data_IF_809392248134
#
_entry.id   IF_809392248134
#
_cell.length_a   1.000
_cell.length_b   1.000
_cell.length_c   1.000
_cell.angle_alpha   90.00
_cell.angle_beta   90.00
_cell.angle_gamma   90.00
#
_symmetry.space_group_name_H-M   'P 1'
#
loop_
_entity.id
_entity.type
_entity.pdbx_description
1 polymer ?
#
# COMPACT_ATOMS: atom_id res chain seq x y z
N UNK A 1 -5.54 -28.40 -50.29
CA UNK A 1 -4.41 -28.11 -50.39
C UNK A 1 -4.02 -26.82 -50.31
N UNK A 2 -3.45 -26.06 -48.93
CA UNK A 2 -3.36 -24.71 -49.75
C UNK A 2 -1.88 -24.24 -50.12
N UNK A 3 -1.36 -23.40 -50.93
CA UNK A 3 0.06 -23.32 -51.41
C UNK A 3 1.28 -22.66 -50.66
N UNK A 4 2.52 -23.70 -50.90
CA UNK A 4 3.36 -22.85 -50.63
C UNK A 4 4.01 -21.86 -51.41
N UNK A 5 4.39 -20.59 -50.75
CA UNK A 5 4.97 -19.73 -51.42
C UNK A 5 6.90 -20.13 -51.48
N UNK A 6 6.46 -19.65 -52.90
CA UNK A 6 8.33 -20.07 -53.25
C UNK A 6 8.95 -18.80 -53.16
N UNK A 7 10.01 -18.65 -52.43
CA UNK A 7 10.92 -17.65 -51.97
C UNK A 7 11.95 -17.55 -53.21
N UNK A 8 12.38 -16.20 -53.38
CA UNK A 8 13.70 -16.33 -54.65
C UNK A 8 15.21 -16.36 -54.00
N UNK A 9 15.81 -16.85 -54.68
CA UNK A 9 17.23 -17.39 -54.46
C UNK A 9 17.73 -16.11 -54.76
N UNK A 10 19.07 -15.67 -53.75
CA UNK A 10 19.99 -13.96 -54.05
C UNK A 10 21.52 -15.06 -54.43
N UNK A 11 21.59 -15.19 -55.49
CA UNK A 11 23.40 -15.97 -55.56
C UNK A 11 24.12 -14.48 -56.03
N UNK A 12 24.98 -14.54 -54.86
CA UNK A 12 26.15 -13.80 -54.49
C UNK A 12 27.27 -14.75 -55.32
N UNK A 13 27.84 -14.48 -56.16
CA UNK A 13 28.93 -14.79 -56.76
C UNK A 13 30.38 -14.37 -56.22
N UNK A 14 31.27 -14.76 -55.71
CA UNK A 14 32.29 -14.47 -55.02
C UNK A 14 33.51 -15.89 -55.41
N UNK A 15 34.45 -15.45 -56.65
CA UNK A 15 35.28 -16.40 -56.91
C UNK A 15 35.93 -16.98 -56.14
N UNK A 16 36.16 -18.41 -56.50
CA UNK A 16 37.59 -18.87 -55.96
C UNK A 16 37.60 -19.85 -54.53
N UNK A 17 37.26 -21.03 -54.47
CA UNK A 17 37.48 -22.13 -53.42
C UNK A 17 36.10 -22.69 -53.24
N UNK A 18 35.45 -23.80 -52.92
CA UNK A 18 34.80 -24.70 -53.07
C UNK A 18 34.73 -24.83 -51.60
N UNK A 19 33.85 -24.26 -50.86
CA UNK A 19 33.02 -24.73 -49.99
C UNK A 19 31.80 -23.91 -49.53
N UNK A 20 30.78 -24.43 -49.90
CA UNK A 20 29.73 -23.95 -49.53
C UNK A 20 29.13 -23.93 -48.16
N UNK A 21 29.23 -22.85 -47.42
CA UNK A 21 28.92 -22.79 -45.96
C UNK A 21 27.05 -22.16 -46.77
N UNK A 22 26.36 -23.21 -46.43
CA UNK A 22 24.81 -22.79 -46.37
C UNK A 22 24.67 -22.50 -44.78
N UNK A 23 24.87 -20.66 -44.71
CA UNK A 23 24.24 -20.28 -43.29
C UNK A 23 22.48 -20.35 -42.85
N UNK A 24 21.84 -21.11 -42.51
CA UNK A 24 20.57 -21.11 -42.15
C UNK A 24 20.83 -19.95 -41.41
N UNK A 25 20.28 -18.79 -41.54
CA UNK A 25 19.67 -17.78 -40.98
C UNK A 25 18.35 -18.18 -40.22
N UNK A 26 18.14 -19.03 -39.25
CA UNK A 26 16.72 -19.07 -38.55
C UNK A 26 16.55 -17.88 -38.51
N UNK A 27 15.01 -17.59 -38.76
CA UNK A 27 13.89 -16.61 -38.64
C UNK A 27 14.53 -16.54 -37.22
N UNK A 28 14.48 -15.61 -36.50
CA UNK A 28 14.42 -15.61 -34.91
C UNK A 28 12.69 -15.42 -34.88
N UNK A 29 12.12 -16.54 -33.79
CA UNK A 29 10.96 -16.56 -33.39
C UNK A 29 10.93 -14.92 -33.07
N UNK A 30 9.67 -15.02 -33.70
CA UNK A 30 8.53 -13.20 -33.34
C UNK A 30 9.03 -13.57 -31.39
N UNK A 31 9.80 -12.29 -30.93
CA UNK A 31 9.70 -12.14 -29.61
C UNK A 31 8.47 -11.82 -28.81
N UNK A 32 7.83 -12.74 -27.84
CA UNK A 32 6.24 -12.06 -27.53
C UNK A 32 6.80 -10.64 -27.23
N UNK A 33 5.56 -10.11 -27.91
CA UNK A 33 5.30 -8.71 -27.55
C UNK A 33 5.22 -8.68 -26.07
N UNK A 34 6.06 -7.60 -25.26
CA UNK A 34 6.18 -7.63 -23.92
C UNK A 34 4.31 -7.39 -23.43
N UNK A 35 3.83 -8.36 -23.01
CA UNK A 35 2.51 -8.39 -22.45
C UNK A 35 2.78 -7.38 -21.61
N UNK A 36 2.15 -6.05 -21.51
CA UNK A 36 1.93 -4.94 -20.97
C UNK A 36 1.46 -5.84 -19.01
N UNK A 37 1.75 -5.33 -18.14
CA UNK A 37 1.98 -6.41 -17.43
C UNK A 37 0.07 -6.36 -16.84
N UNK A 38 -0.03 -7.19 -16.74
CA UNK A 38 -1.43 -7.12 -16.09
C UNK A 38 -2.05 -6.24 -15.01
N UNK A 39 -2.47 -5.35 -15.81
CA UNK A 39 -2.85 -4.18 -14.98
C UNK A 39 -2.81 -5.10 -12.90
N UNK A 40 -2.43 -5.12 -12.21
CA UNK A 40 -2.51 -5.99 -11.11
C UNK A 40 -4.23 -6.27 -10.73
N UNK A 41 -5.00 -7.04 -10.43
CA UNK A 41 -5.98 -7.42 -9.70
C UNK A 41 -6.01 -6.30 -8.69
N UNK A 42 -6.38 -5.11 -8.70
CA UNK A 42 -6.83 -4.14 -7.24
C UNK A 42 -7.84 -4.78 -7.09
N UNK A 43 -7.20 -6.20 -5.79
CA UNK A 43 -8.32 -6.76 -5.54
C UNK A 43 -9.94 -6.43 -5.63
N UNK A 44 -10.77 -7.74 -6.20
CA UNK A 44 -12.00 -7.23 -6.67
C UNK A 44 -12.58 -6.40 -5.29
N UNK A 45 -12.93 -5.06 -5.62
CA UNK A 45 -13.60 -4.50 -4.23
C UNK A 45 -12.48 -2.93 -3.80
N UNK A 46 -11.29 -2.96 -3.96
CA UNK A 46 -9.63 -2.45 -4.00
C UNK A 46 -9.80 -1.17 -4.94
N UNK A 47 -10.54 -1.40 -5.76
CA UNK A 47 -10.87 -0.32 -7.13
C UNK A 47 -11.48 0.74 -6.48
N UNK A 48 -10.46 2.20 -7.16
CA UNK A 48 -10.82 3.44 -6.85
C UNK A 48 -12.92 3.57 -7.39
N UNK A 49 -13.59 3.84 -6.32
CA UNK A 49 -15.23 3.59 -6.78
C UNK A 49 -15.38 5.35 -7.06
N UNK A 50 -14.39 5.95 -6.86
CA UNK A 50 -14.39 7.54 -7.28
C UNK A 50 -13.30 8.00 -7.36
N UNK A 51 -12.93 8.73 -8.57
CA UNK A 51 -11.66 9.65 -8.99
C UNK A 51 -10.83 9.91 -7.51
N UNK A 52 -9.74 9.75 -7.57
CA UNK A 52 -9.09 10.82 -6.35
C UNK A 52 -9.18 11.90 -6.78
N UNK A 53 -9.99 12.94 -5.49
CA UNK A 53 -9.96 14.21 -5.80
C UNK A 53 -8.99 15.11 -4.86
N UNK A 54 -7.64 15.18 -4.61
CA UNK A 54 -7.06 15.98 -3.71
C UNK A 54 -7.27 17.47 -3.20
N UNK A 55 -7.84 18.17 -4.30
CA UNK A 55 -8.38 19.11 -4.37
C UNK A 55 -9.53 19.20 -3.95
N UNK A 56 -10.83 18.28 -3.92
CA UNK A 56 -11.74 18.26 -3.14
C UNK A 56 -11.79 18.30 -1.56
N UNK A 57 -10.56 17.15 -1.60
CA UNK A 57 -10.40 16.65 0.11
C UNK A 57 -9.48 17.82 0.80
N UNK A 58 -9.05 18.65 0.28
CA UNK A 58 -8.37 19.96 1.02
C UNK A 58 -9.55 21.09 1.39
N UNK A 59 -10.60 21.18 0.34
CA UNK A 59 -11.73 22.09 0.68
C UNK A 59 -12.60 21.40 1.45
N UNK A 60 -12.69 19.93 1.69
CA UNK A 60 -13.82 19.31 2.53
C UNK A 60 -12.96 19.31 4.13
N UNK A 61 -11.80 19.29 4.12
CA UNK A 61 -10.67 19.51 5.26
C UNK A 61 -10.53 20.96 6.01
N UNK A 62 -11.50 22.03 5.02
CA UNK A 62 -11.20 23.76 5.15
C UNK A 62 -12.59 23.62 5.92
N UNK A 63 -13.41 23.48 5.03
CA UNK A 63 -14.58 23.04 5.15
C UNK A 63 -15.59 23.03 6.75
N UNK A 64 -14.69 21.45 7.22
CA UNK A 64 -14.82 21.15 8.14
C UNK A 64 -14.29 21.46 9.40
N UNK A 65 -13.47 22.30 9.37
CA UNK A 65 -11.92 23.22 10.12
C UNK A 65 -11.51 22.18 10.61
N UNK A 66 -10.73 20.94 9.53
CA UNK A 66 -9.88 19.59 10.28
C UNK A 66 -8.65 20.22 11.02
N UNK A 67 -8.47 19.93 12.01
CA UNK A 67 -6.90 20.18 12.89
C UNK A 67 -6.66 18.93 13.21
N UNK A 68 -5.40 18.94 12.77
CA UNK A 68 -4.05 18.16 13.26
C UNK A 68 -3.06 18.51 14.28
N UNK A 69 -2.88 17.98 15.58
CA UNK A 69 -1.37 18.21 15.88
C UNK A 69 -0.30 17.34 15.66
N UNK A 70 0.86 17.74 14.51
CA UNK A 70 1.98 17.34 14.15
C UNK A 70 2.40 16.60 15.80
N UNK A 71 2.15 15.34 15.52
CA UNK A 71 3.43 14.39 16.64
C UNK A 71 4.09 13.48 15.48
N UNK A 72 4.99 13.43 14.99
CA UNK A 72 5.69 12.49 14.16
C UNK A 72 5.95 11.11 14.80
N UNK A 73 6.00 10.09 14.21
CA UNK A 73 6.32 8.12 14.43
C UNK A 73 7.98 9.02 14.57
N UNK A 74 9.04 8.05 15.31
CA UNK A 74 10.11 7.48 14.68
C UNK A 74 10.22 6.98 13.73
N UNK A 75 11.15 7.51 12.80
CA UNK A 75 11.25 7.46 11.36
C UNK A 75 11.51 5.80 11.47
N UNK A 76 11.72 4.99 12.29
CA UNK A 76 12.10 3.52 12.48
C UNK A 76 10.94 2.52 11.93
N UNK A 77 9.73 3.88 13.02
CA UNK A 77 8.42 2.74 13.02
C UNK A 77 7.57 3.23 11.32
N UNK A 78 7.94 3.85 10.68
CA UNK A 78 7.52 3.70 9.14
C UNK A 78 8.42 3.42 8.00
N UNK A 79 7.55 3.83 6.49
CA UNK A 79 8.63 3.79 5.68
C UNK A 79 8.01 4.35 4.43
N UNK A 80 8.84 3.76 3.52
CA UNK A 80 8.32 4.49 2.35
C UNK A 80 6.96 2.81 1.26
N UNK A 81 5.75 3.91 0.71
CA UNK A 81 4.80 2.50 0.20
C UNK A 81 5.79 2.35 -1.28
N UNK A 82 5.87 0.93 -1.29
CA UNK A 82 7.00 0.58 -2.74
C UNK A 82 6.26 -0.04 -3.87
N UNK A 83 6.65 0.30 -5.27
CA UNK A 83 5.73 -0.07 -6.06
C UNK A 83 5.78 -1.68 -6.66
N UNK A 84 7.04 -2.27 -5.57
CA UNK A 84 7.55 -3.83 -5.91
C UNK A 84 7.13 -4.14 -5.21
N UNK A 85 7.32 -5.69 -5.19
CA UNK A 85 7.23 -6.66 -3.97
C UNK A 85 8.36 -7.01 -4.03
N UNK A 86 8.77 -8.01 -3.16
CA UNK A 86 10.62 -8.70 -2.89
C UNK A 86 10.79 -9.43 -3.83
N UNK A 87 9.90 -10.23 -4.69
CA UNK A 87 10.08 -10.46 -5.67
C UNK A 87 10.23 -10.03 -6.75
N UNK A 88 10.00 -8.60 -6.84
CA UNK A 88 9.77 -7.42 -7.87
C UNK A 88 8.74 -7.29 -8.89
N UNK A 89 7.67 -7.91 -8.56
CA UNK A 89 6.28 -8.11 -9.23
C UNK A 89 6.18 -6.50 -8.59
N UNK A 90 5.78 -6.04 -9.93
CA UNK A 90 4.40 -4.71 -9.65
C UNK A 90 3.46 -5.00 -8.23
N UNK A 91 3.32 -4.25 -8.02
CA UNK A 91 2.07 -4.05 -6.69
C UNK A 91 1.94 -2.40 -6.27
N UNK A 92 -0.17 -2.50 -5.85
CA UNK A 92 -0.84 -1.48 -5.59
C UNK A 92 0.61 -0.27 -4.06
N UNK A 93 0.58 0.38 -4.47
CA UNK A 93 1.62 1.81 -3.90
C UNK A 93 0.84 2.87 -3.47
N UNK A 94 -0.58 2.87 -3.98
CA UNK A 94 -1.44 4.02 -3.57
C UNK A 94 -2.52 3.48 -2.42
N UNK A 95 -2.59 4.54 -1.39
CA UNK A 95 -3.26 4.23 -0.51
C UNK A 95 -4.95 3.92 -0.88
N UNK A 96 -5.69 2.85 -0.48
CA UNK A 96 -7.17 2.09 -1.47
C UNK A 96 -7.96 1.68 0.13
N UNK A 97 -7.38 1.13 1.37
CA UNK A 97 -8.01 0.96 2.23
C UNK A 97 -7.56 1.88 3.35
N UNK A 98 -8.71 1.95 4.28
CA UNK A 98 -8.88 2.27 5.33
C UNK A 98 -8.43 1.53 6.86
N UNK A 99 -7.94 1.22 7.87
CA UNK A 99 -7.83 0.46 9.16
C UNK A 99 -8.06 0.89 10.10
N UNK A 100 -8.94 0.50 10.89
CA UNK A 100 -9.78 1.41 12.27
C UNK A 100 -9.18 0.57 13.20
N UNK A 101 -8.02 1.23 14.15
CA UNK A 101 -7.48 0.65 15.20
C UNK A 101 -7.75 0.84 16.39
N UNK A 102 -7.86 0.51 17.79
CA UNK A 102 -7.81 0.83 19.01
C UNK A 102 -6.97 0.99 19.54
N UNK A 103 -6.45 1.74 20.69
CA UNK A 103 -4.79 1.91 21.18
C UNK A 103 -4.07 0.67 22.35
N UNK A 104 -5.47 0.06 22.58
CA UNK A 104 -5.85 -0.52 23.90
C UNK A 104 -4.56 0.20 24.92
N UNK A 105 -4.23 1.13 24.78
CA UNK A 105 -3.37 1.65 25.58
C UNK A 105 -4.05 3.27 26.02
N UNK A 106 -3.13 4.31 27.26
CA UNK A 106 -3.50 5.75 27.01
C UNK A 106 -3.13 6.31 25.65
N UNK A 107 -3.16 7.40 25.85
CA UNK A 107 -2.92 9.00 24.70
C UNK A 107 -1.55 8.47 24.72
N UNK A 108 -0.89 9.09 25.88
CA UNK A 108 0.59 9.35 26.51
C UNK A 108 1.16 8.02 26.02
N UNK A 109 1.03 6.94 26.60
CA UNK A 109 1.72 6.12 26.31
C UNK A 109 1.91 4.92 24.83
N UNK A 110 0.78 5.46 23.78
CA UNK A 110 0.94 5.12 22.73
C UNK A 110 1.57 6.18 21.76
N UNK A 111 1.42 7.70 22.04
CA UNK A 111 2.42 8.76 21.61
C UNK A 111 3.78 8.58 22.02
N UNK A 112 4.08 7.90 23.01
CA UNK A 112 5.41 7.50 23.75
C UNK A 112 6.33 6.01 23.04
N UNK A 113 5.35 5.60 22.53
CA UNK A 113 5.72 4.11 21.75
C UNK A 113 6.08 4.44 20.45
N UNK A 114 5.18 5.54 19.75
CA UNK A 114 5.23 5.13 18.21
C UNK A 114 6.75 6.08 18.24
N UNK A 115 7.24 7.35 19.12
CA UNK A 115 8.17 8.12 19.14
C UNK A 115 9.23 7.40 19.81
N UNK A 116 9.41 6.04 20.02
CA UNK A 116 10.61 5.74 20.99
C UNK A 116 11.30 4.33 19.03
N UNK A 117 12.39 4.53 19.05
CA UNK A 117 13.08 3.91 17.75
C UNK A 117 13.17 2.23 18.29
N UNK A 118 12.25 2.11 17.20
CA UNK A 118 12.29 0.43 17.21
C UNK A 118 13.21 -0.17 15.98
N UNK A 119 14.56 -0.67 16.53
CA UNK A 119 15.00 -1.28 15.12
C UNK A 119 15.22 -2.61 14.49
N UNK A 120 14.12 -3.10 15.54
CA UNK A 120 14.15 -4.32 15.06
C UNK A 120 12.35 -4.45 14.22
N UNK A 121 12.21 -4.75 12.96
CA UNK A 121 11.08 -5.02 12.22
C UNK A 121 9.25 -5.91 13.45
N UNK A 122 10.14 -6.70 14.39
CA UNK A 122 9.16 -7.06 15.01
C UNK A 122 8.50 -6.24 16.18
N UNK A 123 9.11 -5.18 16.32
CA UNK A 123 8.71 -4.36 17.55
C UNK A 123 8.16 -3.10 16.70
N UNK A 124 8.49 -2.68 15.63
CA UNK A 124 7.71 -1.77 14.67
C UNK A 124 6.72 -1.50 14.72
N UNK A 125 5.66 -0.39 14.99
CA UNK A 125 4.23 -0.09 14.87
C UNK A 125 4.04 1.50 14.61
N UNK A 126 3.29 1.39 13.94
CA UNK A 126 2.86 3.22 14.14
C UNK A 126 1.28 3.30 13.17
N UNK A 127 0.67 4.22 13.29
CA UNK A 127 -0.75 4.93 12.47
C UNK A 127 -0.50 6.14 11.51
N UNK A 128 -1.05 6.62 10.91
CA UNK A 128 -1.29 7.99 10.67
C UNK A 128 -2.05 9.29 11.24
N UNK A 129 -3.44 8.44 11.84
CA UNK A 129 -3.89 9.20 12.81
C UNK A 129 -4.27 8.24 13.86
N UNK A 130 -3.95 9.28 15.15
CA UNK A 130 -4.79 9.04 16.06
C UNK A 130 -5.94 9.80 16.72
N UNK A 131 -7.11 9.58 17.16
CA UNK A 131 -7.71 10.39 18.38
C UNK A 131 -7.71 10.26 19.57
N UNK A 132 -7.69 11.09 20.31
CA UNK A 132 -7.74 11.48 21.90
C UNK A 132 -9.05 10.75 22.27
N UNK A 133 -9.49 10.54 23.98
CA UNK A 133 -11.02 10.70 24.43
C UNK A 133 -11.82 11.58 23.80
N UNK A 134 -11.14 13.04 23.86
CA UNK A 134 -11.89 14.06 23.41
C UNK A 134 -11.84 14.31 21.69
N UNK A 135 -11.49 13.72 20.85
CA UNK A 135 -11.39 13.95 19.73
C UNK A 135 -10.09 15.05 18.85
N UNK A 136 -9.72 15.11 19.78
CA UNK A 136 -8.27 15.57 18.76
C UNK A 136 -7.34 14.88 18.05
N UNK A 137 -6.61 15.20 16.57
CA UNK A 137 -6.22 14.40 16.40
C UNK A 137 -4.95 14.24 16.14
N UNK A 138 -3.96 13.56 15.96
CA UNK A 138 -2.80 13.64 15.97
C UNK A 138 -1.86 12.93 14.54
N UNK A 139 -1.42 13.59 14.10
CA UNK A 139 -0.68 13.24 12.68
C UNK A 139 0.55 12.99 13.36
N UNK A 140 0.83 11.41 12.86
CA UNK A 140 1.75 11.02 12.92
C UNK A 140 2.91 10.05 12.38
N UNK A 141 2.10 9.51 11.12
CA UNK A 141 2.88 9.60 9.56
C UNK A 141 2.42 9.83 8.74
N UNK A 142 2.77 10.65 7.46
CA UNK A 142 1.93 11.09 6.20
C UNK A 142 1.50 10.03 5.84
N UNK A 143 0.76 10.76 4.88
CA UNK A 143 -0.10 9.68 4.11
C UNK A 143 0.66 9.10 3.19
N UNK A 144 1.32 9.42 2.25
CA UNK A 144 2.70 9.39 1.15
C UNK A 144 3.46 7.72 1.73
N UNK A 145 3.53 8.05 3.12
CA UNK A 145 4.41 7.01 3.95
C UNK A 145 3.80 5.44 4.15
N UNK A 146 4.24 4.53 4.25
CA UNK A 146 3.67 3.72 4.84
C UNK A 146 3.86 3.45 6.60
N UNK A 147 2.65 3.48 7.20
CA UNK A 147 3.03 3.30 8.69
C UNK A 147 2.55 1.59 8.76
N UNK A 148 2.92 1.18 10.12
CA UNK A 148 3.13 -0.22 10.44
C UNK A 148 2.20 -0.54 11.28
N UNK A 149 0.78 -0.58 10.67
CA UNK A 149 -0.08 -0.60 11.94
C UNK A 149 -1.08 -2.22 11.56
N UNK A 150 -0.80 -3.08 10.43
CA UNK A 150 -1.29 -4.16 10.06
C UNK A 150 -0.85 -5.89 10.24
N UNK A 151 0.81 -5.57 11.01
CA UNK A 151 1.17 -6.72 11.04
C UNK A 151 1.06 -7.57 9.72
N UNK A 152 1.21 -9.11 10.16
CA UNK A 152 0.36 -10.29 8.70
C UNK A 152 -0.96 -9.92 8.86
N UNK A 153 -1.29 -9.25 7.71
CA UNK A 153 -2.62 -9.13 7.25
C UNK A 153 -2.77 -9.76 5.97
N UNK A 154 -3.86 -9.82 5.25
CA UNK A 154 -4.68 -10.17 4.11
C UNK A 154 -5.75 -9.62 3.42
N UNK A 155 -5.69 -8.90 2.71
CA UNK A 155 -6.90 -8.31 1.77
C UNK A 155 -7.20 -8.76 0.53
N UNK A 156 -7.88 -9.18 -0.33
CA UNK A 156 -7.70 -9.87 -1.66
C UNK A 156 -6.48 -9.87 -1.67
N UNK A 157 -6.03 -9.39 -3.02
CA UNK A 157 -4.42 -9.13 -3.39
C UNK A 157 -3.77 -8.23 -2.84
N UNK A 158 -4.44 -6.90 -2.52
CA UNK A 158 -3.69 -5.97 -1.88
C UNK A 158 -1.88 -6.41 -0.49
N UNK A 159 -2.29 -7.47 -0.40
CA UNK A 159 -1.41 -8.14 0.66
C UNK A 159 0.00 -8.03 -0.16
N UNK A 160 1.02 -7.26 0.42
CA UNK A 160 2.26 -7.41 -0.28
C UNK A 160 3.32 -8.18 0.41
N UNK A 161 4.03 -9.28 0.25
CA UNK A 161 5.18 -10.00 0.97
C UNK A 161 6.50 -9.41 0.85
N UNK A 162 6.71 -9.18 2.02
CA UNK A 162 7.98 -9.19 1.93
C UNK A 162 9.02 -9.85 2.27
N UNK A 163 10.64 -9.66 2.53
CA UNK A 163 11.90 -10.97 2.40
C UNK A 163 12.66 -9.77 3.55
N UNK A 164 13.14 -10.70 4.32
CA UNK A 164 13.30 -12.15 4.52
C UNK A 164 11.92 -12.62 4.72
N UNK A 165 11.67 -14.26 4.35
CA UNK A 165 10.75 -14.80 5.12
C UNK A 165 10.84 -15.04 6.44
N UNK A 166 12.03 -14.55 7.06
CA UNK A 166 12.10 -14.49 8.20
C UNK A 166 11.27 -13.62 9.24
N UNK A 167 11.09 -12.27 8.06
CA UNK A 167 10.50 -11.14 8.85
C UNK A 167 9.01 -11.39 9.49
N UNK A 168 9.15 -10.87 10.38
CA UNK A 168 7.21 -10.36 10.94
C UNK A 168 6.20 -9.84 9.63
N UNK A 169 6.63 -9.91 8.24
CA UNK A 169 6.13 -8.95 7.40
C UNK A 169 6.29 -10.44 6.42
N UNK A 170 6.74 -11.23 5.92
CA UNK A 170 6.79 -12.61 5.34
C UNK A 170 5.75 -13.23 4.78
N UNK A 171 4.63 -13.14 5.83
CA UNK A 171 3.24 -13.50 5.29
C UNK A 171 2.29 -13.09 4.74
N UNK A 172 2.79 -11.76 4.36
CA UNK A 172 2.17 -10.81 3.89
C UNK A 172 1.94 -9.38 4.80
N UNK A 173 1.45 -8.55 4.55
CA UNK A 173 0.89 -7.00 4.84
C UNK A 173 0.18 -6.14 4.00
N UNK A 174 -0.84 -6.10 4.64
CA UNK A 174 -1.77 -4.41 3.48
C UNK A 174 -0.86 -3.43 3.70
N UNK A 175 -0.24 -2.82 4.80
CA UNK A 175 0.21 -1.70 5.34
C UNK A 175 0.84 -0.75 4.21
N UNK A 176 1.23 -1.33 2.90
CA UNK A 176 1.33 -0.48 1.53
C UNK A 176 0.52 0.36 0.44
N UNK A 177 -0.79 -0.34 1.21
CA UNK A 177 -1.95 0.41 0.47
C UNK A 177 -2.95 0.95 1.74
N UNK A 178 -2.43 0.64 2.90
CA UNK A 178 -3.57 0.89 4.44
C UNK A 178 -3.18 1.98 4.67
N UNK A 179 -3.69 3.45 5.18
CA UNK A 179 -3.96 4.32 5.89
C UNK A 179 -4.52 4.22 7.06
N UNK A 180 -3.90 4.48 8.15
CA UNK A 180 -4.46 3.73 9.82
C UNK A 180 -4.47 4.97 10.43
N UNK A 181 -6.12 4.87 10.95
CA UNK A 181 -6.50 5.48 11.99
C UNK A 181 -6.60 4.77 13.34
N UNK A 182 -6.42 5.05 14.65
CA UNK A 182 -6.57 4.41 15.99
C UNK A 182 -7.77 5.38 16.81
N UNK A 183 -8.22 5.16 17.66
CA UNK A 183 -9.20 5.20 18.92
C UNK A 183 -8.48 5.46 19.90
N UNK A 184 -7.88 6.28 20.71
CA UNK A 184 -7.69 5.99 22.25
C UNK A 184 -8.82 5.49 23.04
N UNK A 185 -8.56 4.36 23.43
CA UNK A 185 -9.38 2.94 23.91
C UNK A 185 -9.74 3.60 24.93
N UNK A 186 -11.25 3.17 25.65
CA UNK A 186 -11.38 3.95 27.08
C UNK A 186 -10.62 2.69 28.11
N UNK A 187 -11.21 3.54 29.44
CA UNK A 187 -10.35 2.98 30.62
C UNK A 187 -10.73 1.46 30.82
N UNK A 188 -12.10 1.28 30.32
CA UNK A 188 -12.31 -0.35 30.47
C UNK A 188 -11.86 -1.20 28.88
N UNK A 189 -11.56 -0.66 27.95
CA UNK A 189 -11.48 -1.03 26.92
C UNK A 189 -9.35 -1.38 26.72
N UNK A 190 -8.67 -1.06 27.95
CA UNK A 190 -7.39 -1.38 28.00
C UNK A 190 -7.32 -2.60 28.37
N UNK A 191 -6.24 -3.19 28.01
CA UNK A 191 -5.89 -4.33 28.43
C UNK A 191 -6.64 -5.94 27.91
N UNK A 192 -6.86 -6.65 28.28
CA UNK A 192 -7.57 -8.04 27.89
C UNK A 192 -9.57 -8.73 28.61
N UNK A 193 -9.62 -7.54 28.93
CA UNK A 193 -10.77 -7.68 29.55
C UNK A 193 -12.32 -7.48 28.42
N UNK A 194 -13.06 -8.03 28.67
CA UNK A 194 -14.33 -8.22 28.10
C UNK A 194 -15.52 -6.55 28.27
N UNK A 195 -14.77 -6.08 28.21
CA UNK A 195 -15.51 -4.58 28.80
C UNK A 195 -15.08 -4.09 27.67
N UNK A 196 -15.93 -2.84 27.40
CA UNK A 196 -15.49 -1.70 26.76
C UNK A 196 -17.30 -0.69 26.33
N UNK A 197 -16.55 0.34 27.41
CA UNK A 197 -17.78 1.70 27.26
C UNK A 197 -17.66 2.15 25.70
N UNK A 198 -16.90 1.93 24.93
CA UNK A 198 -17.08 2.24 23.42
C UNK A 198 -16.41 3.52 22.91
N UNK A 199 -16.51 4.38 22.02
CA UNK A 199 -15.50 5.66 21.69
C UNK A 199 -16.54 6.91 22.03
N UNK A 200 -15.91 8.14 22.52
CA UNK A 200 -16.78 9.20 22.74
C UNK A 200 -17.28 9.86 21.41
N UNK A 201 -18.05 10.64 21.40
CA UNK A 201 -19.02 11.12 20.29
C UNK A 201 -17.59 12.03 19.56
N UNK A 202 -17.26 12.60 20.26
CA UNK A 202 -16.10 13.57 19.35
C UNK A 202 -15.26 12.44 18.52
N UNK A 203 -14.66 11.30 19.54
CA UNK A 203 -13.70 10.48 18.12
C UNK A 203 -14.28 9.69 17.33
N UNK A 204 -16.03 9.81 17.42
CA UNK A 204 -16.63 9.33 16.10
C UNK A 204 -16.75 9.90 15.31
N UNK A 205 -17.11 11.51 15.46
CA UNK A 205 -17.21 12.66 14.58
C UNK A 205 -15.81 12.86 13.81
N UNK A 206 -15.00 13.03 14.57
CA UNK A 206 -14.02 13.25 13.98
C UNK A 206 -13.27 11.84 13.48
N UNK A 207 -13.28 10.88 13.51
CA UNK A 207 -12.92 9.65 12.63
C UNK A 207 -13.77 9.60 11.21
N UNK A 208 -15.41 9.81 11.20
CA UNK A 208 -16.15 10.82 10.16
C UNK A 208 -15.61 11.20 8.94
N UNK A 209 -14.97 12.69 9.96
CA UNK A 209 -14.36 13.57 9.14
C UNK A 209 -13.15 12.89 8.15
N UNK A 210 -12.18 12.45 9.27
CA UNK A 210 -11.02 11.83 8.40
C UNK A 210 -11.08 10.78 7.47
N UNK A 211 -11.75 9.93 7.67
CA UNK A 211 -12.36 9.17 6.86
C UNK A 211 -12.40 9.40 5.23
N UNK A 212 -13.96 10.39 5.28
CA UNK A 212 -14.30 11.37 4.52
C UNK A 212 -13.34 11.72 3.83
N UNK A 213 -12.35 12.54 4.40
CA UNK A 213 -11.38 13.44 3.29
C UNK A 213 -10.31 12.24 2.73
N UNK A 214 -10.00 11.30 3.53
CA UNK A 214 -9.03 10.24 2.71
C UNK A 214 -9.59 9.52 1.29
N UNK A 215 -10.85 9.47 1.63
CA UNK A 215 -12.05 8.74 0.49
C UNK A 215 -11.85 9.41 -0.28
N UNK A 216 -12.19 10.91 0.04
CA UNK A 216 -11.84 12.27 -1.56
C UNK A 216 -10.60 12.05 -1.91
N UNK A 217 -9.74 12.05 -1.25
CA UNK A 217 -8.38 12.34 -1.92
C UNK A 217 -7.60 11.09 -2.39
N UNK A 218 -7.87 9.44 -1.57
CA UNK A 218 -7.49 8.69 -2.76
C UNK A 218 -8.28 7.86 -3.58
N UNK A 219 -9.74 8.68 -3.43
CA UNK A 219 -10.95 7.55 -4.29
C UNK A 219 -11.37 5.72 -3.75
N UNK A 220 -11.00 6.17 -2.25
CA UNK A 220 -11.35 4.77 -1.34
C UNK A 220 -12.80 5.06 -1.03
N UNK A 221 -13.23 3.34 -1.93
CA UNK A 221 -14.83 3.01 -1.41
C UNK A 221 -15.12 3.94 -0.26
N UNK A 222 -16.72 3.85 -0.03
CA UNK A 222 -17.24 4.06 1.08
C UNK A 222 -17.64 2.53 1.58
#
# INVERSE_FOLDING_TARGET
MPAFPVRPVAAVLLGFGLGVAAVVVADEPPQPTPELPRELAQGEGLQPLLSPDPQAARRCAAQLAVRERPTPADPTNYGERRPTDAEGGLVSNQPSVIVLHETVMSLDDTLRFFQTPHPRDADQASYHLLLDRRGMAYRLVPDEKRAFGSGWSAWGDASIRHRPLSSPLAGGSINNVALHLSLESPNDGRGDGDAHDGYSKGQYERLAEHVLIWQLRWGIPM
#
